data_IF_336514134416
#
_entry.id   IF_336514134416
#
_cell.length_a   1.000
_cell.length_b   1.000
_cell.length_c   1.000
_cell.angle_alpha   90.00
_cell.angle_beta   90.00
_cell.angle_gamma   90.00
#
_symmetry.space_group_name_H-M   'P 1'
#
loop_
_entity.id
_entity.type
_entity.pdbx_description
1 polymer ?
#
# COMPACT_ATOMS: atom_id res chain seq x y z
N UNK A 1 25.47 10.18 18.80
CA UNK A 1 24.24 9.91 19.95
C UNK A 1 23.32 9.93 18.50
N UNK A 2 22.72 9.27 17.30
CA UNK A 2 21.68 9.77 16.92
C UNK A 2 20.68 8.73 17.85
N UNK A 3 19.54 9.48 18.55
CA UNK A 3 18.32 8.88 19.17
C UNK A 3 17.40 9.07 17.78
N UNK A 4 17.62 8.07 16.81
CA UNK A 4 16.36 7.39 15.83
C UNK A 4 14.91 7.18 16.71
N UNK A 5 14.32 8.16 16.38
CA UNK A 5 13.21 7.94 16.81
C UNK A 5 12.32 6.98 16.19
N UNK A 6 12.21 6.06 16.59
CA UNK A 6 11.89 4.71 16.51
C UNK A 6 9.94 4.57 16.12
N UNK A 7 10.10 5.02 14.81
CA UNK A 7 8.67 5.47 14.89
C UNK A 7 7.99 4.53 13.35
N UNK A 8 7.06 4.06 13.64
CA UNK A 8 6.10 2.87 12.35
C UNK A 8 6.52 3.65 11.19
N UNK A 9 6.87 3.37 9.74
CA UNK A 9 6.59 3.87 8.68
C UNK A 9 5.07 4.58 8.69
N UNK A 10 4.29 4.15 9.23
CA UNK A 10 2.75 4.64 9.48
C UNK A 10 2.74 6.40 9.94
N UNK A 11 3.49 6.11 11.00
CA UNK A 11 3.71 7.81 11.65
C UNK A 11 4.50 8.80 10.57
N UNK A 12 5.09 7.89 10.02
CA UNK A 12 6.14 8.69 8.93
C UNK A 12 4.88 9.49 7.62
N UNK A 13 3.90 8.28 7.14
CA UNK A 13 2.93 8.41 6.12
C UNK A 13 1.92 9.50 6.86
N UNK A 14 1.95 9.55 7.82
CA UNK A 14 0.51 10.50 8.59
C UNK A 14 1.18 11.79 8.91
N UNK A 15 2.27 11.66 9.21
CA UNK A 15 3.77 13.70 9.21
C UNK A 15 3.43 13.81 7.88
N UNK A 16 3.72 12.88 6.97
CA UNK A 16 4.26 13.23 5.50
C UNK A 16 2.55 14.33 4.93
N UNK A 17 1.60 13.44 4.98
CA UNK A 17 0.19 14.06 5.05
C UNK A 17 0.04 15.37 5.59
N UNK A 18 0.02 15.70 6.62
CA UNK A 18 0.25 16.97 7.91
C UNK A 18 0.58 17.88 7.27
N UNK A 19 2.35 17.23 6.68
CA UNK A 19 3.24 18.54 5.98
C UNK A 19 2.57 19.53 4.46
N UNK A 20 1.33 18.99 3.59
CA UNK A 20 0.60 19.69 3.05
C UNK A 20 -0.44 20.22 2.61
N UNK A 21 -0.95 20.74 4.07
CA UNK A 21 -1.62 22.01 4.83
C UNK A 21 -1.95 22.28 5.92
N UNK A 22 -2.15 23.54 6.43
CA UNK A 22 -2.02 24.36 7.70
C UNK A 22 -2.76 22.92 9.00
N UNK A 23 -4.16 22.67 8.70
CA UNK A 23 -4.24 21.24 9.49
C UNK A 23 -5.24 20.30 9.09
N UNK A 24 -5.51 19.24 9.41
CA UNK A 24 -5.89 18.55 9.36
C UNK A 24 -6.62 17.64 10.13
N UNK A 25 -8.02 17.28 10.01
CA UNK A 25 -8.67 16.01 10.88
C UNK A 25 -8.46 14.85 10.74
N UNK A 26 -8.91 13.70 11.37
CA UNK A 26 -8.30 12.52 11.19
C UNK A 26 -9.75 11.85 9.95
N UNK A 27 -10.34 12.54 9.73
CA UNK A 27 -11.25 12.17 8.49
C UNK A 27 -10.48 12.66 6.86
N UNK A 28 -9.78 13.88 6.96
CA UNK A 28 -9.07 14.50 6.21
C UNK A 28 -8.16 13.63 5.70
N UNK A 29 -6.90 13.18 6.69
CA UNK A 29 -6.12 12.40 6.56
C UNK A 29 -6.39 10.86 6.25
N UNK A 30 -7.57 10.38 6.76
CA UNK A 30 -7.78 9.25 6.16
C UNK A 30 -8.92 9.20 4.69
N UNK A 31 -9.07 10.39 4.47
CA UNK A 31 -9.55 10.70 2.89
C UNK A 31 -8.60 10.67 1.93
N UNK A 32 -7.68 11.50 2.62
CA UNK A 32 -6.10 11.31 1.59
C UNK A 32 -5.70 10.30 1.50
N UNK A 33 -5.43 9.24 2.53
CA UNK A 33 -4.56 7.99 2.61
C UNK A 33 -5.56 7.05 2.13
N UNK A 34 -6.88 6.72 1.49
CA UNK A 34 -7.46 6.10 0.96
C UNK A 34 -7.09 7.42 -0.51
N UNK A 35 -6.97 8.19 -0.58
CA UNK A 35 -6.91 9.03 -2.05
C UNK A 35 -5.22 8.42 -2.57
N UNK A 36 -3.96 8.20 -2.15
CA UNK A 36 -2.78 7.91 -2.60
C UNK A 36 -2.26 7.11 -1.87
N UNK A 37 -2.24 7.49 -0.37
CA UNK A 37 -1.31 5.73 -0.02
C UNK A 37 -2.23 4.17 -0.37
N UNK A 38 -3.35 4.28 -0.16
CA UNK A 38 -3.94 2.72 -0.29
C UNK A 38 -3.62 1.79 -1.53
N UNK A 39 -2.55 2.10 -2.63
CA UNK A 39 -2.17 1.72 -3.89
C UNK A 39 -1.01 1.36 -3.90
N UNK A 40 0.05 1.63 -3.15
CA UNK A 40 1.53 1.30 -2.95
C UNK A 40 2.01 0.95 -0.88
N UNK A 41 0.70 1.65 -0.34
CA UNK A 41 1.18 1.21 1.21
C UNK A 41 -0.35 0.91 2.13
N UNK A 42 -0.64 0.31 2.98
CA UNK A 42 -2.00 0.09 3.15
C UNK A 42 -2.20 1.53 3.69
N UNK A 43 -3.92 1.37 3.59
CA UNK A 43 -4.40 2.65 4.01
C UNK A 43 -4.69 2.32 5.47
N UNK A 44 -4.18 2.90 6.55
CA UNK A 44 -4.60 2.71 7.88
C UNK A 44 -6.34 2.98 8.17
N UNK A 45 -6.45 2.03 9.22
CA UNK A 45 -8.01 2.43 9.70
C UNK A 45 -7.58 3.91 10.25
N UNK A 46 -8.86 4.25 10.67
CA UNK A 46 -9.15 5.48 11.52
C UNK A 46 -8.35 4.99 12.98
N UNK A 47 -8.92 4.24 13.70
CA UNK A 47 -8.07 4.25 14.70
C UNK A 47 -6.51 4.08 14.65
N UNK A 48 -6.05 3.72 14.08
CA UNK A 48 -4.30 3.55 13.74
C UNK A 48 -4.24 4.86 13.37
N UNK A 49 -4.53 5.54 12.46
CA UNK A 49 -4.31 7.25 12.26
C UNK A 49 -4.38 7.73 13.64
N UNK A 50 -5.41 7.37 14.32
CA UNK A 50 -5.49 8.11 15.85
C UNK A 50 -4.19 8.06 16.68
N UNK A 51 -3.78 6.82 16.67
CA UNK A 51 -2.60 5.77 17.17
C UNK A 51 -1.55 6.78 16.73
N UNK A 52 -1.44 6.65 15.79
CA UNK A 52 -0.08 7.23 15.06
C UNK A 52 -0.59 9.20 15.44
N UNK A 53 -1.46 9.31 15.32
CA UNK A 53 -1.30 11.13 15.38
C UNK A 53 -0.87 11.26 17.42
N UNK A 54 -1.43 10.60 18.28
CA UNK A 54 -1.27 10.43 19.58
C UNK A 54 -0.03 10.39 19.96
N UNK A 55 0.73 9.37 18.92
CA UNK A 55 2.40 9.31 19.27
C UNK A 55 3.14 10.41 18.93
N UNK A 56 2.72 11.04 17.78
CA UNK A 56 3.62 12.45 16.71
C UNK A 56 3.06 13.61 18.05
N UNK A 57 1.95 13.02 18.55
CA UNK A 57 1.93 14.63 19.95
C UNK A 57 2.79 14.08 20.68
N UNK A 58 3.13 13.36 21.39
CA UNK A 58 3.92 12.45 22.56
C UNK A 58 4.96 12.89 22.27
N UNK A 59 5.82 12.95 20.92
CA UNK A 59 7.02 13.37 20.38
C UNK A 59 7.48 14.75 19.97
N UNK A 60 6.17 15.70 20.13
CA UNK A 60 5.88 16.89 20.01
C UNK A 60 5.95 17.17 17.87
N UNK A 61 5.95 16.86 17.61
CA UNK A 61 5.56 16.66 15.83
C UNK A 61 4.46 17.23 15.48
N UNK A 62 3.12 16.58 16.19
CA UNK A 62 2.42 17.68 16.01
C UNK A 62 1.43 17.99 16.64
N UNK A 63 0.74 19.50 16.58
CA UNK A 63 -0.21 19.65 18.02
C UNK A 63 -1.71 19.28 17.51
N UNK A 64 -2.71 19.53 18.33
CA UNK A 64 -4.34 19.33 17.81
C UNK A 64 -4.89 20.63 18.94
N UNK A 65 -6.16 20.82 18.47
CA UNK A 65 -7.08 21.86 18.96
C UNK A 65 -8.32 21.49 18.28
N UNK A 66 -9.41 21.30 19.34
CA UNK A 66 -10.86 21.46 18.89
C UNK A 66 -11.27 22.56 18.35
N UNK A 67 -11.92 22.40 17.44
CA UNK A 67 -12.75 23.56 16.46
C UNK A 67 -14.13 23.11 16.79
N UNK A 68 -15.28 23.84 17.63
CA UNK A 68 -16.50 23.68 17.73
C UNK A 68 -17.46 23.77 16.37
N UNK A 69 -18.17 23.09 16.19
CA UNK A 69 -18.86 22.63 14.85
C UNK A 69 -20.21 23.79 14.69
N UNK A 70 -20.68 24.46 13.91
CA UNK A 70 -21.48 25.28 13.99
C UNK A 70 -23.04 24.53 14.25
N UNK A 71 -23.06 23.51 14.49
CA UNK A 71 -24.12 22.64 14.95
C UNK A 71 -24.18 22.93 16.50
N UNK A 72 -22.65 22.71 16.91
CA UNK A 72 -22.63 22.49 18.75
C UNK A 72 -22.92 21.33 19.10
N UNK A 73 -23.00 20.29 17.81
CA UNK A 73 -23.55 18.80 18.75
C UNK A 73 -22.15 18.06 18.96
N UNK A 74 -21.00 18.41 18.17
CA UNK A 74 -19.62 17.24 18.64
C UNK A 74 -17.94 18.44 17.89
N UNK A 75 -17.42 19.20 18.89
CA UNK A 75 -16.12 19.58 18.13
C UNK A 75 -15.27 18.57 17.28
N UNK A 76 -15.07 19.03 16.28
CA UNK A 76 -14.11 18.32 15.56
C UNK A 76 -12.73 18.71 15.72
N UNK A 77 -11.87 17.55 16.39
CA UNK A 77 -10.44 17.96 16.40
C UNK A 77 -9.18 18.04 15.01
N UNK A 78 -8.63 19.21 15.10
CA UNK A 78 -7.90 19.80 14.32
C UNK A 78 -6.63 19.50 14.54
N UNK A 79 -5.67 19.23 13.95
CA UNK A 79 -4.11 18.56 13.98
C UNK A 79 -3.21 19.12 12.50
N UNK A 80 -2.09 20.19 13.49
CA UNK A 80 -1.31 20.80 12.96
C UNK A 80 0.01 19.80 13.08
N UNK A 81 1.08 20.04 11.83
CA UNK A 81 2.43 19.61 12.18
C UNK A 81 3.53 21.10 12.43
N UNK A 82 4.54 20.35 13.34
CA UNK A 82 4.71 21.40 14.05
C UNK A 82 6.68 21.87 13.29
N UNK A 83 7.06 22.81 13.42
CA UNK A 83 8.38 22.89 12.65
C UNK A 83 9.37 21.73 13.11
N UNK A 84 9.46 21.58 14.64
CA UNK A 84 10.46 20.01 14.52
C UNK A 84 9.72 18.69 13.82
N UNK A 85 8.55 18.46 13.58
CA UNK A 85 7.82 17.60 13.22
C UNK A 85 8.27 17.20 11.30
N UNK A 86 8.25 18.79 10.73
CA UNK A 86 8.38 19.04 9.31
C UNK A 86 9.52 18.65 9.64
N UNK A 87 11.35 19.13 10.03
CA UNK A 87 12.24 18.80 10.21
C UNK A 87 12.40 17.37 9.91
N UNK A 88 11.29 16.68 11.51
CA UNK A 88 11.91 15.31 11.24
C UNK A 88 11.42 14.22 9.93
N UNK A 89 10.23 14.42 9.42
CA UNK A 89 10.18 13.74 8.52
C UNK A 89 10.95 14.54 7.45
N UNK A 90 11.64 15.25 7.03
CA UNK A 90 12.25 15.92 5.73
C UNK A 90 13.86 14.75 6.17
N UNK A 91 14.50 14.97 7.37
CA UNK A 91 15.34 14.26 8.33
C UNK A 91 15.13 12.88 7.62
N UNK A 92 13.89 11.99 7.96
CA UNK A 92 13.76 10.42 7.65
C UNK A 92 13.65 10.39 6.00
N UNK A 93 12.93 11.47 5.51
CA UNK A 93 12.82 10.95 3.89
C UNK A 93 14.58 10.97 3.06
N UNK A 94 15.44 11.84 3.84
CA UNK A 94 16.88 11.96 3.47
C UNK A 94 17.43 11.03 3.66
N UNK A 95 17.63 10.20 4.97
CA UNK A 95 18.13 9.76 5.86
C UNK A 95 18.27 8.28 6.41
N UNK A 96 16.76 7.98 6.07
CA UNK A 96 16.89 6.58 6.62
C UNK A 96 16.93 5.43 5.69
N UNK A 97 17.35 4.10 6.33
CA UNK A 97 17.82 3.59 5.33
C UNK A 97 16.63 2.50 4.76
N UNK A 98 16.29 2.69 3.08
CA UNK A 98 15.21 2.18 2.44
C UNK A 98 15.61 0.68 2.27
N UNK A 99 14.51 0.08 2.50
CA UNK A 99 14.40 -1.59 3.21
C UNK A 99 13.67 -1.96 1.47
N UNK A 100 14.62 -2.73 0.77
CA UNK A 100 13.55 -3.35 0.05
C UNK A 100 11.79 -3.85 -0.05
N UNK A 101 11.19 -3.68 -0.98
CA UNK A 101 9.65 -4.04 -0.81
C UNK A 101 9.98 -5.48 -0.60
N UNK A 102 8.98 -5.93 0.18
CA UNK A 102 8.37 -7.20 0.53
C UNK A 102 7.30 -7.85 0.13
N UNK A 103 7.23 -8.41 -1.67
CA UNK A 103 6.07 -8.79 -2.11
C UNK A 103 5.13 -10.47 -1.61
N UNK A 104 4.36 -9.71 -0.72
CA UNK A 104 3.33 -11.03 0.20
C UNK A 104 2.33 -11.54 -0.63
N UNK A 105 2.34 -11.54 -1.52
CA UNK A 105 1.40 -11.65 -2.73
C UNK A 105 0.70 -13.34 -2.51
N UNK A 106 -0.98 -13.01 -1.99
CA UNK A 106 -1.81 -14.36 -1.46
C UNK A 106 -1.77 -15.57 -3.06
N UNK A 107 -2.39 -14.78 -4.09
CA UNK A 107 -2.61 -15.48 -5.00
C UNK A 107 -1.78 -15.96 -5.65
N UNK A 108 -0.61 -15.66 -6.23
CA UNK A 108 0.69 -16.18 -6.71
C UNK A 108 0.74 -17.29 -5.36
N UNK A 109 0.51 -17.50 -3.95
CA UNK A 109 1.03 -18.44 -3.12
C UNK A 109 -0.06 -19.87 -3.39
N UNK A 110 -1.23 -19.15 -3.92
CA UNK A 110 -1.96 -20.47 -4.14
C UNK A 110 -1.70 -20.94 -5.24
N UNK A 111 -1.00 -20.52 -6.25
CA UNK A 111 -1.00 -20.71 -7.27
C UNK A 111 0.13 -21.41 -7.28
N UNK A 112 1.59 -21.28 -6.74
CA UNK A 112 2.39 -21.97 -6.32
C UNK A 112 1.80 -23.58 -5.55
N UNK A 113 0.60 -23.41 -4.92
CA UNK A 113 0.15 -24.64 -4.10
C UNK A 113 -0.97 -25.38 -4.70
N UNK A 114 -0.82 -24.99 -6.51
CA UNK A 114 -1.73 -25.44 -7.41
C UNK A 114 -1.94 -26.79 -7.16
N UNK A 115 -1.05 -27.62 -7.12
CA UNK A 115 -0.96 -29.30 -6.95
C UNK A 115 -1.95 -29.79 -5.94
N UNK A 116 -2.58 -28.97 -4.82
CA UNK A 116 -3.55 -29.02 -4.14
C UNK A 116 -4.75 -28.60 -4.52
N UNK A 117 -5.11 -27.79 -5.60
CA UNK A 117 -6.08 -26.75 -5.90
C UNK A 117 -6.98 -27.67 -6.95
N UNK A 118 -8.29 -27.47 -7.16
CA UNK A 118 -9.18 -27.74 -7.73
C UNK A 118 -8.94 -26.42 -8.90
N UNK A 119 -8.48 -26.98 -10.40
CA UNK A 119 -8.02 -26.10 -11.28
C UNK A 119 -9.14 -25.28 -11.49
N UNK A 120 -10.83 -25.05 -11.88
CA UNK A 120 -11.67 -24.22 -11.89
C UNK A 120 -11.45 -23.05 -10.40
N UNK A 121 -11.30 -23.87 -9.78
CA UNK A 121 -11.30 -23.02 -8.18
C UNK A 121 -9.86 -21.99 -8.37
N UNK A 122 -8.93 -22.50 -9.26
CA UNK A 122 -7.94 -21.69 -9.28
C UNK A 122 -7.95 -20.50 -10.39
N UNK A 123 -8.53 -21.04 -11.34
CA UNK A 123 -9.21 -19.84 -12.81
C UNK A 123 -9.74 -18.40 -11.62
N UNK A 124 -10.42 -19.26 -11.30
CA UNK A 124 -11.93 -18.06 -10.44
C UNK A 124 -10.87 -17.19 -9.39
N UNK A 125 -10.10 -17.69 -8.67
CA UNK A 125 -8.96 -16.73 -8.47
C UNK A 125 -8.10 -16.20 -8.94
N UNK A 126 -7.54 -16.31 -10.06
CA UNK A 126 -7.26 -15.57 -10.96
C UNK A 126 -7.71 -14.75 -11.71
N UNK A 127 -8.99 -14.64 -12.13
CA UNK A 127 -9.86 -14.29 -12.56
C UNK A 127 -10.63 -13.09 -11.72
N UNK A 128 -10.72 -13.29 -10.44
CA UNK A 128 -11.17 -12.28 -9.26
C UNK A 128 -9.64 -11.14 -9.53
N UNK A 129 -8.60 -11.54 -9.49
CA UNK A 129 -7.47 -11.32 -9.84
C UNK A 129 -7.07 -9.75 -10.55
N UNK A 130 -7.73 -10.41 -11.59
CA UNK A 130 -7.23 -9.72 -13.11
C UNK A 130 -8.34 -8.40 -12.95
N UNK A 131 -9.29 -8.23 -12.34
CA UNK A 131 -10.52 -7.71 -12.02
C UNK A 131 -10.34 -6.98 -10.97
N UNK A 132 -10.27 -7.59 -9.93
CA UNK A 132 -9.35 -6.22 -8.89
C UNK A 132 -8.22 -5.57 -9.72
N UNK A 133 -7.15 -5.98 -10.30
CA UNK A 133 -6.20 -5.12 -10.95
C UNK A 133 -6.75 -4.16 -12.09
N UNK A 134 -6.99 -4.56 -12.74
CA UNK A 134 -7.80 -3.27 -13.64
C UNK A 134 -8.76 -2.28 -12.65
N UNK A 135 -9.84 -2.64 -11.71
CA UNK A 135 -10.82 -2.27 -10.52
C UNK A 135 -9.41 -0.79 -9.89
N UNK A 136 -8.30 -1.32 -9.59
CA UNK A 136 -7.05 -0.47 -8.87
C UNK A 136 -6.60 0.24 -9.51
N UNK A 137 -6.26 0.30 -10.93
CA UNK A 137 -6.00 0.62 -12.03
C UNK A 137 -6.13 1.87 -12.17
N UNK A 138 -7.79 1.66 -12.58
CA UNK A 138 -9.15 2.43 -12.96
C UNK A 138 -8.95 3.57 -11.76
N UNK A 139 -9.04 3.21 -10.54
CA UNK A 139 -9.44 3.69 -9.69
C UNK A 139 -7.90 5.21 -9.37
N UNK A 140 -6.27 4.59 -9.34
CA UNK A 140 -5.63 5.21 -9.66
C UNK A 140 -5.60 6.22 -10.87
N UNK A 141 -6.23 5.87 -11.60
CA UNK A 141 -5.94 6.67 -13.28
C UNK A 141 -7.48 8.08 -12.37
N UNK A 142 -8.04 8.03 -12.28
CA UNK A 142 -9.27 8.78 -11.92
C UNK A 142 -8.61 9.84 -10.42
N UNK A 143 -8.01 8.95 -9.31
CA UNK A 143 -7.36 9.95 -8.34
C UNK A 143 -6.71 10.42 -9.59
N UNK A 144 -5.14 10.04 -10.15
CA UNK A 144 -4.17 10.91 -10.73
C UNK A 144 -4.87 12.29 -11.41
N UNK A 145 -5.73 12.25 -12.82
CA UNK A 145 -6.11 13.23 -13.68
C UNK A 145 -7.51 14.34 -12.00
N UNK A 146 -7.42 13.84 -11.22
CA UNK A 146 -7.91 14.88 -10.43
C UNK A 146 -6.99 15.54 -9.74
N UNK A 147 -5.76 15.24 -9.32
CA UNK A 147 -4.19 16.20 -8.56
C UNK A 147 -3.54 17.31 -9.89
N UNK A 148 -3.74 16.68 -11.24
CA UNK A 148 -2.92 17.56 -12.42
C UNK A 148 -3.20 18.69 -12.22
N UNK A 149 -4.24 19.50 -11.61
CA UNK A 149 -4.39 20.86 -11.26
C UNK A 149 -3.79 21.65 -10.40
N UNK A 150 -3.04 21.21 -9.29
CA UNK A 150 -2.58 21.80 -8.62
C UNK A 150 -0.98 20.77 -8.52
N UNK A 151 -0.02 22.08 -8.01
CA UNK A 151 1.24 22.02 -8.34
C UNK A 151 1.37 21.03 -6.78
N UNK A 152 1.04 21.58 -5.85
CA UNK A 152 1.46 20.68 -4.28
C UNK A 152 1.45 19.68 -4.39
N UNK A 153 0.77 18.88 -5.82
CA UNK A 153 0.70 17.11 -5.37
C UNK A 153 1.34 16.75 -6.38
N UNK A 154 2.02 17.56 -7.50
CA UNK A 154 2.97 17.01 -8.52
C UNK A 154 3.62 15.22 -7.96
N UNK A 155 4.46 15.34 -6.74
CA UNK A 155 4.98 13.98 -6.15
C UNK A 155 3.68 12.68 -6.16
N UNK A 156 2.73 13.45 -5.61
CA UNK A 156 1.94 12.50 -5.35
C UNK A 156 0.98 12.01 -6.48
N UNK A 157 0.97 12.91 -7.89
CA UNK A 157 0.42 12.30 -9.03
C UNK A 157 1.80 11.59 -9.94
N UNK A 158 2.68 11.79 -9.78
CA UNK A 158 4.08 10.78 -9.99
C UNK A 158 3.69 9.10 -9.35
N UNK A 159 3.34 9.42 -8.53
CA UNK A 159 3.50 8.02 -7.66
C UNK A 159 2.41 7.23 -8.16
N UNK A 160 1.01 8.05 -7.90
CA UNK A 160 -0.66 7.58 -9.01
C UNK A 160 0.35 6.89 -10.27
N UNK A 161 0.70 7.66 -10.97
CA UNK A 161 1.20 7.04 -12.71
C UNK A 161 2.13 6.14 -12.29
N UNK A 162 2.84 5.97 -11.59
CA UNK A 162 3.61 4.39 -11.49
C UNK A 162 2.65 3.33 -10.75
N UNK A 163 1.81 3.81 -9.88
CA UNK A 163 1.04 2.77 -9.38
C UNK A 163 -0.48 2.31 -10.51
N UNK A 164 -0.96 3.03 -11.63
CA UNK A 164 -0.99 2.71 -12.74
C UNK A 164 -0.42 1.71 -13.61
N UNK A 165 0.48 2.18 -13.72
CA UNK A 165 1.92 0.69 -14.67
C UNK A 165 1.86 -0.73 -13.53
N UNK A 166 1.87 0.12 -12.61
CA UNK A 166 2.19 -1.53 -11.50
C UNK A 166 0.40 -2.23 -12.02
N UNK A 167 -0.51 -1.77 -11.95
CA UNK A 167 -1.78 -2.47 -11.56
C UNK A 167 -1.92 -3.00 -12.74
N UNK A 168 -1.42 -1.98 -14.21
CA UNK A 168 -1.75 -2.49 -15.56
C UNK A 168 -0.69 -3.95 -15.60
N UNK A 169 0.79 -4.12 -15.15
CA UNK A 169 1.42 -5.29 -15.45
C UNK A 169 1.12 -5.98 -14.41
N UNK A 170 0.15 -5.86 -13.47
CA UNK A 170 0.12 -7.21 -12.67
C UNK A 170 -1.43 -7.41 -12.91
N UNK A 171 -2.13 -6.90 -14.03
CA UNK A 171 -2.88 -7.18 -14.84
C UNK A 171 -2.42 -8.44 -15.90
N UNK A 172 -1.28 -7.99 -16.41
CA UNK A 172 -1.35 -8.90 -17.37
C UNK A 172 -0.60 -10.03 -16.56
N UNK A 173 0.60 -10.11 -15.81
CA UNK A 173 0.61 -11.08 -15.21
C UNK A 173 0.25 -11.92 -14.98
N UNK A 174 -0.95 -11.71 -13.99
CA UNK A 174 -2.37 -12.69 -13.94
C UNK A 174 -2.82 -13.34 -15.09
N UNK A 175 -3.26 -12.52 -15.78
CA UNK A 175 -3.27 -13.15 -17.28
C UNK A 175 -2.23 -14.43 -17.82
N UNK A 176 -1.36 -13.63 -17.99
CA UNK A 176 -0.36 -14.90 -18.20
C UNK A 176 -0.22 -15.78 -17.43
N UNK A 177 -0.24 -15.52 -16.43
CA UNK A 177 -0.24 -17.40 -15.58
C UNK A 177 -1.29 -18.07 -15.24
N UNK A 178 -2.49 -17.59 -15.57
CA UNK A 178 -3.78 -17.76 -15.93
C UNK A 178 -3.58 -19.16 -17.20
N UNK A 179 -2.76 -18.43 -18.32
CA UNK A 179 -2.57 -19.06 -19.73
C UNK A 179 -1.78 -20.48 -19.30
N UNK A 180 -0.74 -20.17 -18.47
CA UNK A 180 -0.10 -21.02 -18.10
C UNK A 180 -0.78 -22.28 -17.45
N UNK A 181 -1.22 -22.01 -16.35
CA UNK A 181 -2.20 -23.07 -15.70
C UNK A 181 -2.89 -24.11 -16.41
N UNK A 182 -3.55 -23.06 -17.71
CA UNK A 182 -4.87 -23.65 -18.26
C UNK A 182 -3.96 -24.86 -19.77
N UNK A 183 -2.17 -24.41 -19.66
CA UNK A 183 -1.65 -25.16 -20.67
C UNK A 183 -1.23 -26.07 -19.52
N UNK A 184 -0.86 -26.19 -18.46
CA UNK A 184 -0.92 -27.29 -17.64
C UNK A 184 -1.47 -28.22 -17.35
N UNK A 185 -3.27 -27.80 -17.10
CA UNK A 185 -4.31 -28.59 -16.71
C UNK A 185 -4.72 -29.56 -18.10
N UNK A 186 -4.43 -28.42 -19.36
CA UNK A 186 -4.43 -29.21 -20.74
C UNK A 186 -3.63 -30.25 -20.88
N UNK A 187 -2.35 -30.55 -20.50
CA UNK A 187 -1.25 -31.18 -20.62
C UNK A 187 -1.58 -32.33 -19.53
N UNK A 188 -2.44 -32.56 -18.76
CA UNK A 188 -3.19 -33.64 -17.55
C UNK A 188 -1.44 -33.52 -16.75
N UNK A 189 -0.77 -32.58 -16.46
CA UNK A 189 0.35 -32.07 -15.79
C UNK A 189 0.54 -31.85 -14.50
N UNK A 190 -1.04 -31.65 -14.15
CA UNK A 190 -0.83 -31.31 -12.60
C UNK A 190 -1.15 -32.45 -11.54
N UNK A 191 -0.04 -32.76 -10.74
CA UNK A 191 -0.17 -34.06 -9.77
C UNK A 191 -1.31 -33.45 -9.26
N UNK A 192 -1.98 -35.27 -9.29
CA UNK A 192 -3.30 -35.38 -8.90
C UNK A 192 -2.65 -36.39 -7.69
N UNK A 193 -3.17 -36.31 -6.55
CA UNK A 193 -2.00 -37.08 -5.41
C UNK A 193 -1.06 -37.90 -5.59
N UNK A 194 0.10 -37.28 -5.08
CA UNK A 194 1.61 -38.04 -4.91
C UNK A 194 1.98 -38.45 -3.57
N UNK A 195 2.15 -39.59 -3.97
CA UNK A 195 2.65 -40.30 -2.13
C UNK A 195 4.03 -39.81 -1.82
N UNK A 196 4.79 -39.32 -2.27
CA UNK A 196 6.29 -38.72 -2.13
C UNK A 196 6.14 -37.40 -2.09
N UNK A 197 7.47 -36.84 -0.78
CA UNK A 197 7.77 -35.38 -0.99
C UNK A 197 8.94 -35.32 -2.07
N UNK A 198 8.42 -33.98 -2.35
CA UNK A 198 9.39 -32.97 -3.51
C UNK A 198 10.46 -32.23 -2.58
N UNK A 199 11.62 -33.10 -2.65
CA UNK A 199 12.98 -32.23 -2.55
C UNK A 199 12.80 -31.20 -3.43
N UNK A 200 13.35 -29.74 -3.02
CA UNK A 200 13.51 -28.56 -3.60
C UNK A 200 14.85 -28.89 -4.81
N UNK A 201 14.46 -28.51 -6.35
CA UNK A 201 15.13 -28.60 -7.58
C UNK A 201 16.45 -28.13 -7.03
N UNK A 202 17.94 -28.79 -7.52
CA UNK A 202 19.05 -28.54 -7.14
C UNK A 202 19.69 -27.33 -7.73
N UNK A 203 19.61 -25.75 -6.74
CA UNK A 203 19.26 -25.05 -7.64
C UNK A 203 21.21 -24.95 -7.86
N UNK A 204 21.24 -24.84 -9.43
CA UNK A 204 22.27 -23.90 -10.21
C UNK A 204 22.72 -22.51 -9.55
N UNK A 205 23.99 -22.87 -8.55
CA UNK A 205 24.23 -21.85 -7.92
C UNK A 205 24.41 -19.86 -8.11
N UNK A 206 23.42 -19.46 -7.60
CA UNK A 206 23.12 -17.83 -8.05
C UNK A 206 24.32 -17.86 -7.82
N UNK A 207 25.38 -16.93 -8.61
CA UNK A 207 26.13 -15.93 -8.62
C UNK A 207 26.03 -14.91 -7.56
N UNK A 208 26.63 -14.57 -6.35
CA UNK A 208 26.77 -13.41 -5.22
C UNK A 208 26.74 -12.37 -5.78
#
# INVERSE_FOLDING_TARGET
MTSGTDLPTTSWAVLGMLSHADELSGYDLKKWADWSLQFFYWSPSFSQIYAELKRLEKHGYVTSRTVTSEDGVRGKRMYAITTSGRDAVAHWVNHSPVEAPVLKHSVLLRAWLGHLAEPERLREILTAHIDYAEKMRRRAAADAEGSDANPDWAFPSAVLRWCIRHYEAERQLAEDLLDDLEALNKRGRLPRNREAPLAPPKSKSRPR
#
